data_IF_659856782478
#
_entry.id   IF_659856782478
#
_cell.length_a   1.000
_cell.length_b   1.000
_cell.length_c   1.000
_cell.angle_alpha   90.00
_cell.angle_beta   90.00
_cell.angle_gamma   90.00
#
_symmetry.space_group_name_H-M   'P 1'
#
loop_
_entity.id
_entity.type
_entity.pdbx_description
1 polymer ?
#
# COMPACT_ATOMS: atom_id res chain seq x y z
N UNK A 1 -30.10 11.67 -42.57
CA UNK A 1 -30.55 12.22 -41.06
C UNK A 1 -29.68 11.18 -39.52
N UNK A 2 -28.78 11.48 -39.45
CA UNK A 2 -28.08 10.62 -38.88
C UNK A 2 -28.22 11.33 -37.50
N UNK A 3 -28.50 10.82 -36.18
CA UNK A 3 -28.82 10.90 -34.69
C UNK A 3 -27.56 10.25 -34.12
N UNK A 4 -26.94 10.75 -33.72
CA UNK A 4 -25.68 10.40 -33.11
C UNK A 4 -26.01 10.22 -31.51
N UNK A 5 -25.48 9.34 -30.87
CA UNK A 5 -25.27 8.93 -29.42
C UNK A 5 -24.49 9.22 -28.55
N UNK A 6 -24.16 10.08 -28.12
CA UNK A 6 -23.15 10.56 -26.94
C UNK A 6 -22.79 9.23 -25.90
N UNK A 7 -21.52 8.52 -25.85
CA UNK A 7 -21.53 7.97 -24.64
C UNK A 7 -20.72 8.30 -23.86
N UNK A 8 -21.77 8.98 -22.83
CA UNK A 8 -21.21 9.68 -21.86
C UNK A 8 -20.58 7.80 -20.77
N UNK A 9 -19.06 7.79 -20.62
CA UNK A 9 -18.63 6.65 -19.93
C UNK A 9 -18.14 7.35 -18.61
N UNK A 10 -19.78 6.75 -18.00
CA UNK A 10 -19.31 6.99 -15.66
C UNK A 10 -18.50 5.71 -15.62
N UNK A 11 -17.18 6.49 -15.02
CA UNK A 11 -16.33 5.68 -14.36
C UNK A 11 -17.10 4.83 -13.15
N UNK A 12 -17.68 3.68 -13.29
CA UNK A 12 -18.50 2.90 -12.56
C UNK A 12 -17.03 1.79 -12.06
N UNK A 13 -16.91 2.00 -10.84
CA UNK A 13 -15.94 0.59 -10.45
C UNK A 13 -16.59 -0.15 -9.99
N UNK A 14 -16.33 -1.34 -10.87
CA UNK A 14 -16.93 -2.31 -11.20
C UNK A 14 -16.64 -3.44 -9.93
N UNK A 15 -17.70 -3.69 -9.10
CA UNK A 15 -17.73 -5.06 -8.54
C UNK A 15 -17.97 -6.16 -9.04
N UNK A 16 -16.99 -7.08 -9.03
CA UNK A 16 -17.19 -9.08 -9.58
C UNK A 16 -16.81 -9.47 -8.47
N UNK A 17 -18.41 -10.20 -8.11
CA UNK A 17 -17.90 -11.16 -7.42
C UNK A 17 -17.53 -12.69 -8.25
N UNK A 18 -16.15 -13.18 -8.39
CA UNK A 18 -15.96 -14.22 -8.44
C UNK A 18 -16.47 -15.78 -7.84
N UNK A 19 -17.57 -16.03 -8.85
CA UNK A 19 -17.68 -17.16 -8.37
C UNK A 19 -16.88 -18.51 -8.61
N UNK A 20 -15.85 -19.03 -7.82
CA UNK A 20 -15.60 -20.68 -8.11
C UNK A 20 -16.62 -21.28 -7.64
N UNK A 21 -17.24 -21.53 -8.41
CA UNK A 21 -17.87 -23.39 -8.27
C UNK A 21 -16.77 -24.25 -8.52
N UNK A 22 -16.16 -24.85 -7.63
CA UNK A 22 -15.68 -25.77 -7.32
C UNK A 22 -15.77 -27.10 -9.01
N UNK A 23 -15.19 -26.27 -9.86
CA UNK A 23 -15.55 -27.75 -11.18
C UNK A 23 -13.67 -27.42 -11.40
N UNK A 24 -13.58 -28.71 -11.61
CA UNK A 24 -12.10 -29.04 -12.13
C UNK A 24 -11.30 -28.57 -13.51
N UNK A 25 -10.55 -28.70 -12.83
CA UNK A 25 -9.19 -27.39 -13.87
C UNK A 25 -9.28 -27.61 -15.60
N UNK A 26 -9.39 -26.39 -16.08
CA UNK A 26 -8.20 -26.84 -17.74
C UNK A 26 -7.70 -25.81 -17.49
N UNK A 27 -6.02 -26.27 -18.16
CA UNK A 27 -5.26 -24.91 -17.89
C UNK A 27 -4.95 -24.06 -18.91
N UNK A 28 -5.30 -22.50 -18.76
CA UNK A 28 -4.47 -21.59 -19.52
C UNK A 28 -4.99 -20.21 -18.87
N UNK A 29 -3.73 -19.64 -19.13
CA UNK A 29 -3.89 -17.99 -19.15
C UNK A 29 -3.89 -17.09 -17.87
N UNK A 30 -1.95 -16.57 -16.99
CA UNK A 30 -2.46 -15.25 -17.06
C UNK A 30 -2.83 -14.42 -15.99
N UNK A 31 -1.98 -14.12 -14.91
CA UNK A 31 -1.57 -13.53 -13.69
C UNK A 31 -1.40 -11.78 -14.07
N UNK A 32 -2.29 -10.88 -13.68
CA UNK A 32 -2.26 -9.47 -13.41
C UNK A 32 -1.88 -9.09 -11.90
N UNK A 33 -1.45 -8.35 -11.30
CA UNK A 33 -1.38 -8.07 -10.17
C UNK A 33 -1.77 -6.41 -10.01
N UNK A 34 -3.16 -6.50 -8.87
CA UNK A 34 -3.68 -5.55 -8.26
C UNK A 34 -3.63 -5.51 -6.97
N UNK A 35 -3.20 -4.68 -5.76
CA UNK A 35 -3.46 -5.11 -4.13
C UNK A 35 -5.43 -5.56 -4.59
N UNK A 36 -4.94 -7.11 -4.21
CA UNK A 36 -5.80 -7.42 -3.67
C UNK A 36 -6.29 -7.89 -2.32
N UNK A 37 -7.74 -7.52 -1.94
CA UNK A 37 -8.55 -7.78 -0.67
C UNK A 37 -9.69 -8.81 -1.23
N UNK A 38 -9.32 -9.94 -1.32
CA UNK A 38 -10.51 -11.09 -0.74
C UNK A 38 -10.98 -11.21 0.20
N UNK A 39 -12.29 -11.46 0.40
CA UNK A 39 -13.34 -12.06 1.50
C UNK A 39 -13.07 -13.81 0.44
N UNK A 40 -12.46 -14.60 0.94
CA UNK A 40 -12.45 -16.03 0.68
C UNK A 40 -14.02 -16.68 0.70
N UNK A 41 -14.91 -16.14 -0.18
CA UNK A 41 -16.53 -17.06 -0.20
C UNK A 41 -15.93 -18.28 -0.68
N UNK A 42 -16.65 -18.97 0.36
CA UNK A 42 -16.85 -20.14 0.04
C UNK A 42 -18.57 -20.46 -0.18
N UNK A 43 -18.50 -20.37 -1.37
CA UNK A 43 -19.90 -20.91 -1.72
C UNK A 43 -20.25 -22.22 -2.22
N UNK A 44 -19.23 -22.98 -1.63
CA UNK A 44 -19.08 -24.78 -1.81
C UNK A 44 -19.97 -24.99 -0.49
N UNK A 45 -20.16 -24.41 0.91
CA UNK A 45 -21.21 -25.30 1.39
C UNK A 45 -22.16 -25.48 1.12
N UNK A 46 -22.22 -27.01 1.04
CA UNK A 46 -23.65 -28.11 0.26
C UNK A 46 -24.55 -28.32 1.81
N UNK A 47 -23.69 -27.94 3.10
CA UNK A 47 -25.11 -28.34 4.12
C UNK A 47 -25.30 -26.98 5.13
N UNK A 48 -26.40 -26.82 5.63
CA UNK A 48 -26.71 -25.98 6.71
C UNK A 48 -26.15 -25.70 7.06
N UNK A 49 -25.12 -26.57 8.03
CA UNK A 49 -24.50 -26.44 9.04
C UNK A 49 -22.89 -25.70 8.62
N UNK A 50 -22.35 -25.76 7.40
CA UNK A 50 -21.55 -25.05 7.31
C UNK A 50 -21.70 -23.60 6.35
N UNK A 51 -23.06 -23.13 6.45
CA UNK A 51 -23.45 -21.99 6.45
C UNK A 51 -23.73 -21.05 7.81
N UNK A 52 -24.57 -21.55 8.77
CA UNK A 52 -23.76 -21.32 9.84
C UNK A 52 -22.67 -20.72 10.49
N UNK A 53 -21.84 -22.15 10.38
CA UNK A 53 -20.86 -21.96 10.78
C UNK A 53 -19.81 -20.71 10.15
N UNK A 54 -19.90 -20.76 8.79
CA UNK A 54 -19.52 -19.88 7.82
C UNK A 54 -19.84 -17.67 8.35
N UNK A 55 -21.19 -17.85 8.44
CA UNK A 55 -21.54 -16.40 8.55
C UNK A 55 -22.23 -16.26 10.64
N UNK A 56 -21.63 -17.25 11.16
CA UNK A 56 -21.71 -16.92 12.75
C UNK A 56 -20.30 -16.69 12.37
N UNK A 57 -18.95 -16.67 12.16
CA UNK A 57 -17.88 -16.49 11.58
C UNK A 57 -17.64 -15.31 11.51
N UNK A 58 -18.20 -14.41 10.71
CA UNK A 58 -18.47 -13.61 9.29
C UNK A 58 -19.06 -12.37 10.60
N UNK A 59 -19.99 -13.18 11.46
CA UNK A 59 -21.13 -11.89 12.31
C UNK A 59 -20.27 -11.72 13.08
N UNK A 60 -19.31 -12.58 13.84
CA UNK A 60 -18.63 -11.85 14.94
C UNK A 60 -17.29 -10.97 14.48
N UNK A 61 -17.04 -11.78 13.41
CA UNK A 61 -15.91 -10.18 12.58
C UNK A 61 -16.37 -8.88 12.52
N UNK A 62 -18.17 -8.92 12.11
CA UNK A 62 -18.51 -7.67 11.91
C UNK A 62 -18.79 -6.69 13.26
N UNK A 63 -19.07 -7.91 14.34
CA UNK A 63 -19.44 -7.07 15.34
C UNK A 63 -17.56 -6.82 16.14
N UNK A 64 -16.62 -7.39 15.88
CA UNK A 64 -15.41 -6.71 16.25
C UNK A 64 -15.28 -5.57 15.52
N UNK A 65 -15.22 -5.51 14.36
CA UNK A 65 -14.96 -3.98 13.25
C UNK A 65 -15.96 -3.41 13.77
N UNK A 66 -16.95 -3.58 14.63
CA UNK A 66 -17.78 -2.57 15.24
C UNK A 66 -19.05 -2.33 14.37
N UNK A 67 -19.49 -2.92 13.58
CA UNK A 67 -20.85 -2.88 12.77
C UNK A 67 -21.87 -3.04 13.81
N UNK A 68 -23.07 -2.46 14.84
CA UNK A 68 -24.23 -3.36 14.90
C UNK A 68 -25.46 -4.10 14.41
N UNK A 69 -25.32 -3.47 12.81
CA UNK A 69 -26.41 -4.06 12.04
C UNK A 69 -25.69 -4.77 10.69
N UNK A 70 -26.47 -5.59 10.39
CA UNK A 70 -26.05 -5.97 8.83
C UNK A 70 -27.24 -6.76 8.09
N UNK A 71 -26.57 -6.65 6.80
CA UNK A 71 -28.15 -6.77 5.55
C UNK A 71 -27.76 -8.07 5.12
N UNK A 72 -29.32 -9.19 4.82
CA UNK A 72 -29.17 -10.22 4.38
C UNK A 72 -28.98 -10.10 2.65
N UNK A 73 -27.76 -10.69 2.45
CA UNK A 73 -27.82 -10.61 0.37
C UNK A 73 -27.88 -12.06 -0.03
N UNK A 74 -28.87 -12.27 -0.53
CA UNK A 74 -29.68 -13.27 -0.76
C UNK A 74 -29.05 -13.47 -2.85
N UNK A 75 -28.95 -14.65 -2.58
CA UNK A 75 -27.82 -15.53 -3.97
C UNK A 75 -28.96 -15.38 -4.85
N UNK A 76 -28.83 -14.54 -6.45
CA UNK A 76 -29.96 -14.33 -7.23
C UNK A 76 -29.60 -15.23 -8.67
N UNK A 77 -29.23 -16.92 -8.62
CA UNK A 77 -29.01 -17.37 -9.06
C UNK A 77 -30.70 -17.91 -9.68
N UNK A 78 -31.56 -17.59 -9.51
CA UNK A 78 -32.87 -18.35 -9.91
C UNK A 78 -33.46 -19.81 -9.25
N UNK A 79 -32.41 -19.78 -8.27
CA UNK A 79 -32.75 -20.94 -7.29
C UNK A 79 -33.27 -20.54 -6.00
N UNK A 80 -33.44 -18.77 -5.93
CA UNK A 80 -33.94 -18.68 -4.36
C UNK A 80 -35.31 -18.82 -4.10
N UNK A 81 -35.62 -19.30 -2.52
CA UNK A 81 -36.40 -19.60 -2.49
C UNK A 81 -37.09 -18.59 -1.97
N UNK A 82 -38.89 -18.71 -1.94
CA UNK A 82 -39.50 -17.70 -1.10
C UNK A 82 -39.07 -16.61 0.19
N UNK A 83 -38.76 -17.70 0.77
CA UNK A 83 -37.96 -17.61 2.10
C UNK A 83 -36.96 -16.42 2.18
N UNK A 84 -36.09 -16.56 1.33
CA UNK A 84 -34.77 -15.91 1.26
C UNK A 84 -34.81 -14.41 0.56
N UNK A 85 -36.08 -14.43 -0.20
CA UNK A 85 -36.40 -13.21 -0.75
C UNK A 85 -37.21 -12.38 -0.03
N UNK A 86 -37.90 -12.95 1.21
CA UNK A 86 -38.66 -11.91 2.32
C UNK A 86 -37.75 -11.26 2.55
N UNK A 87 -36.24 -11.95 2.88
CA UNK A 87 -35.59 -11.23 3.80
C UNK A 87 -34.29 -10.57 3.30
N UNK A 88 -34.35 -10.71 1.85
CA UNK A 88 -33.44 -10.06 0.90
C UNK A 88 -33.20 -8.11 1.00
N UNK A 89 -32.15 -7.99 1.11
CA UNK A 89 -32.06 -6.42 1.24
C UNK A 89 -32.27 -6.00 2.66
N UNK A 90 -33.21 -5.98 3.84
CA UNK A 90 -33.52 -6.11 4.66
C UNK A 90 -32.22 -6.37 5.79
N UNK A 91 -32.41 -5.28 6.44
CA UNK A 91 -31.44 -5.40 7.67
C UNK A 91 -31.74 -5.56 9.12
N UNK A 92 -30.82 -5.75 9.84
CA UNK A 92 -31.27 -6.76 11.14
C UNK A 92 -30.36 -5.93 12.21
N UNK A 93 -29.95 -6.07 13.45
CA UNK A 93 -29.28 -5.96 14.29
C UNK A 93 -28.59 -7.35 14.80
N UNK A 94 -27.41 -7.39 14.67
CA UNK A 94 -26.70 -8.34 15.29
C UNK A 94 -26.79 -8.95 16.54
N UNK A 95 -27.50 -8.13 17.65
CA UNK A 95 -28.00 -8.55 18.92
C UNK A 95 -29.08 -9.24 18.58
N UNK A 96 -30.39 -9.07 17.67
CA UNK A 96 -30.79 -9.67 17.04
C UNK A 96 -31.35 -10.75 16.47
N UNK A 97 -30.13 -11.50 16.09
CA UNK A 97 -29.54 -12.44 14.98
C UNK A 97 -30.13 -14.09 14.96
N UNK A 98 -31.11 -14.00 14.41
CA UNK A 98 -31.78 -15.81 14.59
C UNK A 98 -31.57 -15.90 13.39
N UNK A 99 -30.93 -17.03 13.74
CA UNK A 99 -30.44 -18.04 12.49
C UNK A 99 -31.90 -18.85 11.74
N UNK A 100 -32.40 -18.90 10.66
CA UNK A 100 -33.60 -19.46 10.40
C UNK A 100 -35.05 -18.47 10.33
N UNK A 101 -34.49 -17.40 10.75
CA UNK A 101 -35.86 -15.94 10.96
C UNK A 101 -34.98 -15.06 10.49
N UNK A 102 -34.15 -14.34 10.50
CA UNK A 102 -33.47 -13.29 10.32
C UNK A 102 -32.01 -13.57 9.78
N UNK A 103 -31.62 -14.34 10.40
CA UNK A 103 -29.58 -14.89 9.88
C UNK A 103 -29.71 -15.77 8.90
N UNK A 104 -28.76 -16.32 8.32
CA UNK A 104 -28.41 -17.49 7.69
C UNK A 104 -27.77 -18.35 8.32
N UNK A 105 -28.32 -20.02 8.51
CA UNK A 105 -29.18 -20.50 7.46
C UNK A 105 -30.67 -19.86 7.16
N UNK A 106 -31.08 -19.56 6.73
CA UNK A 106 -32.86 -19.62 6.71
C UNK A 106 -33.20 -20.67 7.03
N UNK A 107 -33.22 -21.38 5.62
CA UNK A 107 -33.77 -22.94 5.72
C UNK A 107 -32.66 -24.00 4.91
N UNK A 108 -32.76 -25.01 4.66
CA UNK A 108 -32.07 -26.59 4.58
C UNK A 108 -31.24 -26.02 3.52
N UNK A 109 -30.19 -26.08 3.26
CA UNK A 109 -29.22 -25.84 2.17
C UNK A 109 -29.23 -24.53 1.67
N UNK A 110 -29.51 -23.50 2.90
CA UNK A 110 -29.72 -21.78 2.06
C UNK A 110 -28.29 -21.38 2.16
N UNK A 111 -28.24 -20.68 1.24
CA UNK A 111 -26.94 -20.09 0.41
C UNK A 111 -26.44 -18.13 0.30
N UNK A 112 -27.46 -17.68 1.47
CA UNK A 112 -27.74 -16.26 1.75
C UNK A 112 -26.38 -16.24 2.37
N UNK A 113 -26.15 -15.24 1.79
CA UNK A 113 -24.74 -14.15 2.66
C UNK A 113 -25.42 -13.07 3.86
N UNK A 114 -24.44 -12.42 4.86
CA UNK A 114 -24.62 -10.96 5.10
C UNK A 114 -23.66 -10.00 4.95
N UNK A 115 -24.29 -8.96 4.90
CA UNK A 115 -22.88 -8.03 4.84
C UNK A 115 -23.48 -6.58 5.56
N UNK A 116 -22.44 -6.09 6.11
CA UNK A 116 -22.50 -5.09 7.01
C UNK A 116 -23.49 -3.63 6.32
N UNK A 117 -24.45 -3.50 7.43
CA UNK A 117 -25.09 -2.56 6.89
C UNK A 117 -24.56 -1.14 7.18
N UNK A 118 -24.41 -0.51 6.05
CA UNK A 118 -23.31 0.86 6.04
C UNK A 118 -24.52 2.00 5.40
N UNK A 119 -24.81 2.20 5.83
CA UNK A 119 -25.90 4.08 5.27
C UNK A 119 -24.88 4.62 4.13
N UNK A 120 -23.26 4.59 4.50
CA UNK A 120 -22.88 5.77 3.89
C UNK A 120 -21.15 4.95 3.70
N UNK A 121 -21.02 4.39 2.83
CA UNK A 121 -19.83 3.66 2.50
C UNK A 121 -18.36 4.50 2.36
N UNK A 122 -18.63 5.82 1.58
CA UNK A 122 -17.88 6.44 1.92
C UNK A 122 -16.94 7.22 2.68
N UNK A 123 -18.34 7.77 3.47
CA UNK A 123 -17.87 7.65 5.30
C UNK A 123 -16.93 6.87 5.88
N UNK A 124 -17.87 5.63 5.75
CA UNK A 124 -16.74 4.60 6.30
C UNK A 124 -15.60 4.47 5.96
N UNK A 125 -15.05 4.19 4.65
CA UNK A 125 -13.94 4.38 4.26
C UNK A 125 -12.97 5.26 4.67
N UNK A 126 -13.68 6.52 4.66
CA UNK A 126 -12.43 7.54 4.99
C UNK A 126 -12.49 7.41 6.54
N UNK A 127 -13.16 7.57 7.30
CA UNK A 127 -12.64 6.97 9.00
C UNK A 127 -11.92 5.66 9.27
N UNK A 128 -11.80 4.87 8.20
CA UNK A 128 -10.93 3.36 8.58
C UNK A 128 -9.03 4.60 8.01
N UNK A 129 -9.14 5.47 7.07
CA UNK A 129 -7.96 5.61 6.16
C UNK A 129 -7.67 6.15 7.58
N UNK A 130 -8.49 7.70 8.34
CA UNK A 130 -8.81 8.50 9.39
C UNK A 130 -7.26 7.82 10.65
N UNK A 131 -8.36 6.69 10.71
CA UNK A 131 -7.92 5.51 12.07
C UNK A 131 -6.60 5.46 11.79
N UNK A 132 -6.26 4.60 10.72
CA UNK A 132 -5.16 4.24 10.37
C UNK A 132 -3.96 5.43 10.33
N UNK A 133 -4.27 6.60 10.12
CA UNK A 133 -3.86 7.58 10.00
C UNK A 133 -3.47 7.98 11.51
N UNK A 134 -4.65 8.33 12.62
CA UNK A 134 -4.48 8.80 13.48
C UNK A 134 -3.66 7.56 14.55
N UNK A 135 -3.64 6.49 14.12
CA UNK A 135 -2.66 5.22 14.71
C UNK A 135 -0.98 5.14 14.53
N UNK A 136 -0.91 5.73 13.11
CA UNK A 136 0.33 6.11 12.49
C UNK A 136 0.99 7.40 13.17
N UNK A 137 0.12 8.18 13.41
CA UNK A 137 0.44 9.83 14.37
C UNK A 137 0.51 9.19 15.68
N UNK A 138 0.31 8.60 15.87
CA UNK A 138 -0.02 7.80 17.80
C UNK A 138 1.18 7.34 18.04
N UNK A 139 1.78 6.03 17.37
CA UNK A 139 2.72 5.22 16.70
C UNK A 139 4.03 6.28 16.70
N UNK A 140 3.76 7.26 15.57
CA UNK A 140 4.79 8.22 15.59
C UNK A 140 5.46 9.13 16.78
N UNK A 141 4.50 9.41 17.67
CA UNK A 141 4.34 10.65 18.71
C UNK A 141 4.76 9.74 19.89
N UNK A 142 4.41 8.37 19.90
CA UNK A 142 5.40 7.26 21.02
C UNK A 142 6.74 7.82 20.44
N UNK A 143 6.93 7.41 18.94
CA UNK A 143 8.15 7.20 18.84
C UNK A 143 9.04 8.12 18.60
N UNK A 144 8.59 9.43 18.04
CA UNK A 144 9.53 10.99 18.44
C UNK A 144 10.54 11.18 20.06
N UNK A 145 10.17 10.82 21.36
CA UNK A 145 10.27 10.86 22.41
C UNK A 145 12.16 9.89 22.48
N UNK A 146 12.05 9.01 21.63
CA UNK A 146 13.20 8.14 21.89
C UNK A 146 14.86 8.15 21.20
N UNK A 147 15.13 9.39 20.35
CA UNK A 147 15.86 9.60 19.97
C UNK A 147 16.90 8.66 18.65
N UNK A 148 16.24 7.58 18.67
CA UNK A 148 16.86 6.33 17.73
C UNK A 148 16.24 6.71 15.95
N UNK A 149 16.91 6.31 15.27
CA UNK A 149 16.98 6.10 13.29
C UNK A 149 15.50 4.89 13.39
N UNK A 150 14.18 5.12 12.88
CA UNK A 150 13.59 4.29 13.04
C UNK A 150 12.55 3.83 11.75
N UNK A 151 12.22 3.19 11.54
CA UNK A 151 10.95 2.96 10.16
C UNK A 151 9.78 4.44 10.37
N UNK A 152 9.42 5.49 9.50
CA UNK A 152 8.47 6.50 9.83
C UNK A 152 7.57 5.96 8.40
N UNK A 153 6.89 6.52 8.43
CA UNK A 153 5.58 6.45 7.53
C UNK A 153 5.97 7.70 6.32
N UNK A 154 5.84 7.18 5.60
CA UNK A 154 6.49 7.62 3.71
C UNK A 154 5.81 9.14 3.95
N UNK A 155 6.29 10.66 3.83
CA UNK A 155 6.03 11.58 4.01
C UNK A 155 5.43 11.95 2.79
N UNK A 156 5.83 11.64 1.43
CA UNK A 156 5.46 11.84 0.24
C UNK A 156 4.04 11.47 -0.52
N UNK A 157 3.59 10.33 0.21
CA UNK A 157 2.31 9.89 -0.13
C UNK A 157 1.81 9.70 -1.67
N UNK A 158 3.61 8.80 -1.93
CA UNK A 158 3.22 8.54 -3.47
C UNK A 158 1.72 8.21 -4.05
N UNK A 159 1.42 8.86 -5.05
CA UNK A 159 0.18 8.40 -6.18
C UNK A 159 1.00 7.80 -6.99
N UNK A 160 -0.19 6.37 -7.15
CA UNK A 160 1.08 5.52 -8.53
C UNK A 160 0.28 6.71 -9.47
N UNK A 161 0.98 6.98 -10.34
CA UNK A 161 0.97 7.96 -11.91
C UNK A 161 2.37 8.01 -12.26
N UNK A 162 2.30 7.78 -13.66
CA UNK A 162 3.11 7.74 -14.77
C UNK A 162 3.75 9.28 -15.26
N UNK A 163 4.67 9.57 -15.16
CA UNK A 163 5.28 10.62 -15.42
C UNK A 163 5.63 11.84 -14.70
N UNK A 164 6.05 11.27 -13.26
CA UNK A 164 6.14 12.56 -12.17
C UNK A 164 7.87 12.41 -11.83
N UNK A 165 8.75 12.68 -13.25
CA UNK A 165 10.56 12.71 -12.98
C UNK A 165 9.93 13.91 -14.23
N UNK A 166 11.01 14.77 -13.88
CA UNK A 166 11.92 16.23 -14.48
C UNK A 166 12.98 15.62 -14.67
N UNK A 167 13.72 15.69 -15.81
CA UNK A 167 15.34 15.80 -15.67
C UNK A 167 15.74 16.88 -16.43
N UNK A 168 16.52 17.67 -15.96
CA UNK A 168 17.57 18.84 -15.47
C UNK A 168 18.38 18.79 -16.54
N UNK A 169 18.99 17.21 -16.64
CA UNK A 169 19.60 16.57 -17.34
C UNK A 169 19.81 15.12 -18.49
N UNK A 170 20.32 15.13 -19.55
CA UNK A 170 19.96 14.37 -20.67
C UNK A 170 20.72 12.42 -19.72
N UNK A 171 20.15 11.61 -19.87
CA UNK A 171 19.62 10.69 -19.30
C UNK A 171 20.84 9.62 -19.78
N UNK A 172 22.01 10.32 -20.42
CA UNK A 172 23.20 9.79 -20.99
C UNK A 172 24.35 9.83 -20.14
N UNK A 173 24.47 10.89 -18.88
CA UNK A 173 25.03 11.28 -17.91
C UNK A 173 25.08 10.12 -16.78
N UNK A 174 23.74 9.70 -16.77
CA UNK A 174 23.87 8.70 -15.47
C UNK A 174 24.45 7.60 -15.53
N UNK A 175 25.03 6.70 -14.48
CA UNK A 175 25.35 5.77 -13.68
C UNK A 175 23.88 4.76 -13.82
N UNK A 176 24.12 3.44 -14.80
CA UNK A 176 23.55 2.38 -14.71
C UNK A 176 22.84 2.45 -13.53
N UNK A 177 23.16 2.27 -12.24
CA UNK A 177 22.73 2.25 -11.16
C UNK A 177 21.89 3.34 -10.82
N UNK A 178 22.00 4.63 -11.06
CA UNK A 178 21.49 5.86 -10.47
C UNK A 178 20.26 6.10 -11.33
N UNK A 179 20.18 5.69 -12.73
CA UNK A 179 19.47 5.69 -13.65
C UNK A 179 18.43 4.69 -13.46
N UNK A 180 18.32 3.42 -12.73
CA UNK A 180 17.71 2.51 -12.01
C UNK A 180 17.23 2.99 -10.76
N UNK A 181 17.80 4.06 -9.51
CA UNK A 181 17.54 4.10 -8.92
C UNK A 181 15.95 5.22 -8.95
N UNK A 182 16.15 6.09 -9.83
CA UNK A 182 15.08 6.85 -10.19
C UNK A 182 13.90 6.13 -11.04
N UNK A 183 14.35 5.04 -11.71
CA UNK A 183 13.21 4.39 -12.29
C UNK A 183 12.10 3.96 -11.30
N UNK A 184 13.07 3.28 -9.67
CA UNK A 184 12.28 2.91 -8.93
C UNK A 184 11.75 3.85 -8.10
N UNK A 185 12.22 4.94 -7.85
CA UNK A 185 11.61 6.24 -7.42
C UNK A 185 10.53 6.59 -7.69
N UNK A 186 10.50 6.64 -9.52
CA UNK A 186 9.13 6.92 -10.19
C UNK A 186 8.58 5.76 -9.91
N UNK A 187 7.85 4.55 -9.87
CA UNK A 187 7.65 3.68 -9.76
C UNK A 187 6.85 3.47 -8.64
N UNK A 188 7.68 3.71 -7.59
CA UNK A 188 7.19 3.74 -6.28
C UNK A 188 6.48 4.88 -5.93
N UNK A 189 5.99 5.88 -6.79
CA UNK A 189 5.28 7.42 -6.95
C UNK A 189 5.77 8.28 -6.41
N UNK A 190 6.91 8.50 -6.43
CA UNK A 190 7.87 9.86 -5.72
C UNK A 190 8.06 10.51 -7.01
N UNK A 191 7.66 11.92 -6.74
CA UNK A 191 7.70 12.96 -7.54
C UNK A 191 9.50 13.73 -7.36
N UNK A 192 10.27 13.17 -8.95
CA UNK A 192 11.38 12.97 -8.70
C UNK A 192 12.15 14.46 -9.56
N UNK A 193 13.23 14.94 -9.19
CA UNK A 193 13.70 16.07 -10.03
C UNK A 193 15.19 15.74 -10.14
N UNK A 194 15.96 15.19 -10.90
CA UNK A 194 16.90 15.25 -11.54
C UNK A 194 18.00 16.11 -11.46
N UNK A 195 18.77 16.52 -10.26
CA UNK A 195 19.17 18.29 -10.45
C UNK A 195 20.58 18.36 -11.41
N UNK A 196 20.69 19.15 -11.96
CA UNK A 196 22.02 19.67 -13.20
C UNK A 196 23.29 19.40 -12.74
N UNK A 197 24.70 19.13 -12.93
CA UNK A 197 25.62 19.13 -12.22
C UNK A 197 26.36 20.16 -12.68
N UNK A 198 26.62 21.61 -11.45
CA UNK A 198 27.61 22.83 -12.25
C UNK A 198 29.51 22.21 -11.61
N UNK A 199 30.10 21.95 -12.84
CA UNK A 199 31.20 21.59 -12.63
C UNK A 199 32.02 22.79 -12.49
N UNK A 200 31.57 24.09 -11.78
CA UNK A 200 32.16 24.86 -10.77
C UNK A 200 31.85 24.93 -9.67
N UNK A 201 30.80 23.91 -8.82
CA UNK A 201 30.16 23.62 -7.49
C UNK A 201 31.47 22.78 -6.78
N UNK A 202 31.49 23.40 -5.48
CA UNK A 202 32.21 22.22 -4.30
C UNK A 202 31.76 20.76 -4.35
N UNK A 203 30.12 20.55 -5.13
CA UNK A 203 29.42 19.46 -4.52
C UNK A 203 28.76 19.76 -5.62
N UNK A 204 27.75 18.48 -5.55
CA UNK A 204 26.95 18.66 -6.04
C UNK A 204 26.19 17.55 -6.05
N UNK A 205 24.46 18.10 -5.29
CA UNK A 205 23.70 17.20 -5.02
C UNK A 205 22.64 16.21 -6.43
N UNK A 206 21.98 15.09 -5.78
CA UNK A 206 21.62 14.73 -6.83
C UNK A 206 20.09 14.71 -7.17
N UNK A 207 19.26 14.62 -6.48
CA UNK A 207 17.69 14.72 -6.40
C UNK A 207 17.46 15.51 -5.33
N UNK A 208 16.07 16.01 -5.82
CA UNK A 208 15.09 16.83 -5.42
C UNK A 208 13.42 16.16 -5.39
N UNK A 209 12.96 15.81 -4.06
CA UNK A 209 12.02 15.20 -4.15
C UNK A 209 10.59 15.52 -3.10
N UNK A 210 9.50 15.09 -3.68
CA UNK A 210 8.16 15.93 -3.37
C UNK A 210 7.83 17.17 -3.61
N UNK A 211 6.47 18.02 -3.20
CA UNK A 211 6.17 19.54 -3.83
C UNK A 211 6.97 20.40 -3.19
N UNK A 212 7.54 20.24 -1.94
CA UNK A 212 8.26 21.31 -1.60
C UNK A 212 9.89 20.98 -2.03
N UNK A 213 10.32 20.76 -2.72
CA UNK A 213 11.72 20.36 -3.33
C UNK A 213 12.66 20.41 -2.58
N UNK A 214 12.99 19.27 -1.31
CA UNK A 214 13.76 18.63 -0.93
C UNK A 214 15.22 18.04 -1.58
N UNK A 215 16.00 18.37 -0.90
CA UNK A 215 16.96 17.49 -1.72
C UNK A 215 17.82 16.66 -1.08
N UNK A 216 18.05 15.68 -1.67
CA UNK A 216 18.37 14.24 -1.19
C UNK A 216 19.48 14.26 -2.33
N UNK A 217 20.34 13.45 -1.24
CA UNK A 217 21.96 12.43 -2.26
C UNK A 217 21.43 11.12 -2.19
N UNK A 218 21.95 10.82 -3.32
CA UNK A 218 21.84 9.20 -3.97
C UNK A 218 23.48 8.01 -3.80
N UNK A 219 23.18 7.12 -3.03
CA UNK A 219 24.32 6.00 -2.82
C UNK A 219 23.51 5.01 -2.29
N UNK A 220 24.76 3.96 -3.36
CA UNK A 220 24.90 2.46 -3.83
C UNK A 220 25.84 1.72 -2.96
N UNK A 221 25.11 0.67 -2.20
CA UNK A 221 25.77 -0.37 -1.08
C UNK A 221 26.60 -1.22 -1.91
N UNK A 222 27.87 -1.90 -1.75
CA UNK A 222 28.37 -2.40 -2.21
C UNK A 222 28.27 -3.44 -0.84
N UNK A 223 29.38 -4.49 -1.21
CA UNK A 223 29.54 -5.55 -0.20
C UNK A 223 30.91 -5.45 0.53
N UNK A 224 31.33 -4.35 0.31
CA UNK A 224 32.51 -3.89 1.22
C UNK A 224 31.99 -3.99 2.85
N UNK A 225 32.79 -4.60 3.79
CA UNK A 225 32.61 -4.37 5.12
C UNK A 225 31.91 -2.87 5.39
N UNK A 226 32.88 -2.23 4.97
CA UNK A 226 32.54 -0.52 5.75
C UNK A 226 31.73 0.12 4.52
N UNK A 227 31.31 -0.48 3.52
CA UNK A 227 30.58 0.30 1.97
C UNK A 227 29.03 1.32 3.05
N UNK A 228 28.38 0.45 3.75
CA UNK A 228 27.01 1.26 4.11
C UNK A 228 28.10 2.99 4.95
N UNK A 229 29.09 2.41 6.32
CA UNK A 229 29.64 3.59 7.13
C UNK A 229 30.19 4.48 5.84
N UNK A 230 30.64 4.07 4.79
CA UNK A 230 32.02 5.06 4.35
C UNK A 230 31.06 5.98 2.92
N UNK A 231 29.58 4.91 2.58
CA UNK A 231 28.79 5.70 1.41
C UNK A 231 28.10 6.59 2.16
N UNK A 232 27.47 6.57 3.58
CA UNK A 232 26.44 7.57 4.49
C UNK A 232 27.74 8.92 4.89
N UNK A 233 28.72 8.32 4.97
CA UNK A 233 29.61 9.43 5.54
C UNK A 233 30.24 10.29 4.08
N UNK A 234 30.00 9.71 2.91
CA UNK A 234 30.57 10.61 1.73
C UNK A 234 29.14 11.50 0.98
N UNK A 235 28.25 11.40 1.60
CA UNK A 235 26.65 12.07 1.38
C UNK A 235 26.86 13.18 1.94
N UNK A 236 26.88 12.60 3.83
CA UNK A 236 26.99 13.81 4.71
C UNK A 236 28.30 15.02 4.40
N UNK A 237 29.34 14.00 4.05
CA UNK A 237 30.46 15.39 3.82
C UNK A 237 29.79 16.28 2.53
N UNK A 238 29.48 15.47 1.49
CA UNK A 238 28.58 16.49 0.16
C UNK A 238 27.69 18.04 0.39
N UNK A 239 26.96 17.38 1.47
CA UNK A 239 26.11 18.46 2.57
C UNK A 239 26.63 19.41 2.99
N UNK A 240 27.99 19.05 3.55
CA UNK A 240 28.66 19.82 4.06
C UNK A 240 29.93 20.87 3.44
N UNK A 241 30.25 20.41 2.02
CA UNK A 241 30.63 20.96 1.07
C UNK A 241 29.86 22.42 0.35
N UNK A 242 28.63 21.94 0.66
CA UNK A 242 27.24 23.07 0.18
C UNK A 242 27.01 23.26 0.96
N UNK A 243 27.93 23.57 2.29
CA UNK A 243 27.56 24.45 3.30
C UNK A 243 26.23 24.16 4.23
N UNK A 244 25.54 23.39 3.52
CA UNK A 244 24.12 22.97 4.45
C UNK A 244 24.51 22.38 5.80
N UNK A 245 23.89 22.32 6.37
CA UNK A 245 24.11 21.99 8.09
C UNK A 245 23.90 20.28 8.00
N UNK A 246 24.68 19.73 8.40
CA UNK A 246 24.60 18.13 8.74
C UNK A 246 23.44 17.51 9.42
N UNK A 247 23.14 18.07 9.95
CA UNK A 247 21.36 18.28 10.59
C UNK A 247 20.38 18.01 9.71
N UNK A 248 20.86 17.96 8.31
CA UNK A 248 19.05 18.52 7.47
C UNK A 248 19.91 17.37 5.85
N UNK A 249 20.99 16.46 6.12
CA UNK A 249 21.38 15.69 5.48
C UNK A 249 20.47 14.46 4.91
N UNK A 250 20.23 14.59 4.14
CA UNK A 250 19.04 13.35 3.57
C UNK A 250 19.87 12.55 2.34
N UNK A 251 19.12 11.22 2.95
CA UNK A 251 20.35 10.05 1.72
C UNK A 251 19.00 9.10 1.00
N UNK A 252 19.37 9.10 -0.31
CA UNK A 252 18.71 7.44 -0.90
C UNK A 252 19.57 6.64 -1.18
N UNK A 253 19.30 5.55 -0.42
CA UNK A 253 20.03 4.32 -0.41
C UNK A 253 19.62 3.06 -1.42
N UNK A 254 20.87 2.77 -1.74
CA UNK A 254 20.26 1.67 -2.55
C UNK A 254 21.49 0.20 -2.36
N UNK A 255 21.00 -0.84 -2.73
CA UNK A 255 22.11 -1.77 -2.97
C UNK A 255 22.09 -2.57 -3.88
N UNK A 256 22.09 -2.44 -4.98
CA UNK A 256 22.06 -3.00 -6.35
C UNK A 256 23.54 -3.48 -6.52
N UNK A 257 23.29 -5.45 -6.75
CA UNK A 257 24.65 -5.73 -6.94
C UNK A 257 25.09 -6.40 -5.60
N UNK A 258 24.89 -6.24 -4.94
CA UNK A 258 25.37 -6.37 -3.40
C UNK A 258 25.13 -7.87 -3.27
N UNK A 259 25.70 -8.45 -2.78
CA UNK A 259 25.42 -10.42 -2.27
C UNK A 259 24.71 -10.35 -0.43
N UNK A 260 25.28 -9.35 0.00
CA UNK A 260 24.69 -8.99 1.34
C UNK A 260 23.61 -9.48 1.77
N UNK A 261 23.00 -10.04 2.89
CA UNK A 261 21.77 -10.22 3.29
C UNK A 261 21.28 -8.21 3.29
N UNK A 262 20.22 -7.96 2.85
CA UNK A 262 19.42 -6.60 2.70
C UNK A 262 18.99 -6.01 3.83
N UNK A 263 18.48 -7.33 4.49
CA UNK A 263 17.87 -6.56 6.08
C UNK A 263 19.26 -6.73 7.11
N UNK A 264 20.24 -6.70 7.09
CA UNK A 264 21.25 -6.47 7.58
C UNK A 264 21.97 -5.60 7.23
N UNK A 265 21.53 -4.62 6.05
CA UNK A 265 22.27 -3.25 5.07
C UNK A 265 21.20 -2.62 5.74
N UNK A 266 20.08 -2.70 6.27
CA UNK A 266 19.21 -1.86 6.21
C UNK A 266 19.02 -1.20 8.29
N UNK A 267 19.67 -2.74 8.41
CA UNK A 267 19.90 -2.12 9.89
C UNK A 267 21.19 -1.23 10.04
N UNK A 268 22.34 -1.53 10.04
CA UNK A 268 23.80 -1.39 9.95
C UNK A 268 23.38 0.33 9.52
N UNK A 269 22.39 0.66 8.26
CA UNK A 269 22.16 2.08 7.44
C UNK A 269 21.19 2.51 8.82
N UNK A 270 20.05 2.35 9.73
CA UNK A 270 19.59 2.57 11.20
C UNK A 270 20.38 3.09 12.09
N UNK A 271 21.75 2.07 12.10
CA UNK A 271 22.38 2.44 13.43
C UNK A 271 23.59 3.31 13.10
N UNK A 272 23.78 3.70 12.06
CA UNK A 272 24.33 4.84 11.50
C UNK A 272 24.07 6.19 11.07
N UNK A 273 22.64 5.78 10.71
CA UNK A 273 21.83 7.02 9.89
C UNK A 273 22.06 8.46 11.99
N UNK A 274 21.59 8.17 12.69
CA UNK A 274 21.67 9.10 13.85
C UNK A 274 23.28 10.17 13.60
N UNK A 275 24.38 9.74 13.01
CA UNK A 275 25.54 10.49 12.77
C UNK A 275 25.87 11.09 11.46
N UNK A 276 24.81 10.71 10.17
CA UNK A 276 25.01 10.65 9.11
C UNK A 276 24.13 11.55 8.18
N UNK A 277 22.53 11.61 9.08
CA UNK A 277 21.40 11.57 7.81
C UNK A 277 20.39 11.79 8.86
N UNK A 278 18.82 12.73 8.45
CA UNK A 278 17.81 13.01 9.32
C UNK A 278 17.01 12.04 8.92
N UNK A 279 16.80 12.11 6.93
CA UNK A 279 15.82 10.72 6.56
C UNK A 279 16.87 10.03 5.43
N UNK A 280 16.12 8.94 5.84
CA UNK A 280 16.49 7.77 4.67
C UNK A 280 15.72 7.32 3.90
N UNK A 281 15.52 7.19 2.76
CA UNK A 281 15.07 6.32 1.55
C UNK A 281 15.89 5.22 1.40
N UNK A 282 15.27 3.70 2.03
CA UNK A 282 16.16 2.78 1.27
C UNK A 282 15.41 1.86 0.50
N UNK A 283 15.72 1.54 -0.96
CA UNK A 283 15.37 1.32 -2.23
C UNK A 283 15.27 -0.25 -2.12
N UNK A 284 14.64 -1.10 -2.12
CA UNK A 284 14.46 -2.59 -1.79
C UNK A 284 15.69 -2.72 -3.16
N UNK A 285 16.58 -3.63 -3.44
CA UNK A 285 17.57 -4.37 -4.78
C UNK A 285 16.48 -4.48 -5.83
N UNK A 286 14.97 -4.79 -5.82
CA UNK A 286 14.33 -5.69 -6.57
C UNK A 286 13.49 -4.60 -7.47
N UNK A 287 13.27 -3.09 -6.48
CA UNK A 287 12.43 -2.19 -6.60
C UNK A 287 11.30 -2.28 -6.36
N UNK A 288 11.10 -3.17 -5.78
CA UNK A 288 9.38 -3.28 -5.84
C UNK A 288 8.88 -2.67 -4.57
N UNK A 289 9.59 -2.24 -3.47
CA UNK A 289 9.05 -1.71 -1.75
C UNK A 289 10.18 -0.65 -1.89
N UNK A 290 9.90 0.15 -1.23
CA UNK A 290 11.34 1.50 -0.58
C UNK A 290 10.69 1.13 1.21
N UNK A 291 11.27 1.35 1.73
CA UNK A 291 11.58 2.20 3.50
C UNK A 291 11.76 3.10 3.50
N UNK A 292 11.08 4.08 4.76
CA UNK A 292 11.44 5.37 5.24
C UNK A 292 12.20 5.47 6.46
N UNK A 293 13.29 5.88 6.42
CA UNK A 293 13.62 6.08 7.84
C UNK A 293 13.91 7.30 8.16
N UNK A 294 13.14 7.89 9.51
CA UNK A 294 13.23 8.97 9.77
C UNK A 294 14.26 9.35 11.17
N UNK A 295 15.16 10.36 11.80
CA UNK A 295 15.69 10.27 12.80
C UNK A 295 14.92 10.89 14.38
#
# INVERSE_FOLDING_TARGET
MEKEWETSCSKKLFWSSVILTGNQTIPTAKAHGGTFWSSVILTGNQTTEGTYTSRAAQAEELKREGFEEYTVEVVHDGHTCEECHAVDGKTFRFDDAEPGVNFPPLHPYCRCQIAPAVTDWDAWQARQLDKTSEQVEKVAQVISISGKARTAPNPFKPVPGTGSVTYDKPEDRLLAHEAKAVRDLEALGYQVKVLKEDDKAPANIDLELGSKGQLWEMKNIGDGKHSVNDQMRVACRKWKKLGISSSESRVVITSYGATRDEQDIIDEVKRRMSKYAVEVIYIYRDGSKSVFLSR
#
